data_IF_822035462778
#
_entry.id   IF_822035462778
#
_cell.length_a   1.000
_cell.length_b   1.000
_cell.length_c   1.000
_cell.angle_alpha   90.00
_cell.angle_beta   90.00
_cell.angle_gamma   90.00
#
_symmetry.space_group_name_H-M   'P 1'
#
loop_
_entity.id
_entity.type
_entity.pdbx_description
1 polymer ?
#
# COMPACT_ATOMS: atom_id res chain seq x y z
N UNK A 1 48.11 -96.33 -44.83
CA UNK A 1 48.19 -94.87 -44.50
C UNK A 1 46.86 -95.32 -43.69
N UNK A 2 47.56 -95.51 -42.59
CA UNK A 2 46.40 -95.73 -41.06
C UNK A 2 46.51 -95.08 -40.20
N UNK A 3 47.76 -93.51 -40.41
CA UNK A 3 47.95 -92.87 -39.01
C UNK A 3 46.66 -91.29 -38.92
N UNK A 4 45.59 -91.32 -39.93
CA UNK A 4 45.39 -90.12 -40.17
C UNK A 4 43.68 -90.43 -39.86
N UNK A 5 43.36 -91.86 -39.68
CA UNK A 5 41.89 -91.81 -39.25
C UNK A 5 41.39 -91.89 -38.00
N UNK A 6 41.03 -91.26 -37.27
CA UNK A 6 41.16 -91.27 -35.32
C UNK A 6 40.98 -92.58 -35.55
N UNK A 7 40.64 -93.22 -34.19
CA UNK A 7 40.43 -94.46 -33.61
C UNK A 7 38.75 -94.00 -33.36
N UNK A 8 38.05 -95.10 -34.02
CA UNK A 8 36.33 -94.79 -34.30
C UNK A 8 35.88 -95.03 -32.03
N UNK A 9 36.90 -95.56 -31.03
CA UNK A 9 36.95 -95.19 -29.98
C UNK A 9 36.84 -93.75 -29.33
N UNK A 10 37.72 -93.18 -30.33
CA UNK A 10 38.31 -91.74 -29.69
C UNK A 10 37.21 -90.56 -30.20
N UNK A 11 36.35 -91.01 -31.90
CA UNK A 11 35.28 -90.31 -32.30
C UNK A 11 33.91 -90.30 -31.40
N UNK A 12 34.06 -91.81 -30.86
CA UNK A 12 32.86 -91.94 -29.75
C UNK A 12 32.72 -90.97 -28.95
N UNK A 13 34.18 -91.28 -28.05
CA UNK A 13 34.07 -90.63 -26.71
C UNK A 13 34.05 -89.03 -26.85
N UNK A 14 34.87 -88.25 -28.01
CA UNK A 14 34.71 -87.06 -28.35
C UNK A 14 33.17 -86.40 -28.58
N UNK A 15 32.89 -87.28 -29.51
CA UNK A 15 31.13 -86.92 -29.54
C UNK A 15 30.29 -87.35 -28.28
N UNK A 16 30.50 -87.60 -27.58
CA UNK A 16 29.79 -88.15 -26.54
C UNK A 16 29.75 -86.77 -25.26
N UNK A 17 31.22 -86.57 -25.18
CA UNK A 17 31.69 -85.53 -24.49
C UNK A 17 31.41 -84.35 -24.67
N UNK A 18 31.39 -83.94 -26.47
CA UNK A 18 30.42 -82.58 -27.14
C UNK A 18 29.28 -82.53 -26.74
N UNK A 19 28.23 -84.05 -27.08
CA UNK A 19 26.80 -83.57 -26.54
C UNK A 19 26.46 -83.22 -25.04
N UNK A 20 27.42 -83.78 -24.59
CA UNK A 20 27.01 -83.68 -22.63
C UNK A 20 27.20 -82.75 -22.53
N UNK A 21 28.62 -81.83 -22.85
CA UNK A 21 28.73 -80.19 -23.01
C UNK A 21 27.89 -79.32 -23.56
N UNK A 22 27.49 -79.81 -24.85
CA UNK A 22 26.50 -78.83 -25.49
C UNK A 22 25.39 -78.68 -24.40
N UNK A 23 24.76 -80.06 -24.20
CA UNK A 23 23.35 -80.03 -23.16
C UNK A 23 23.38 -79.10 -22.06
N UNK A 24 24.89 -79.51 -21.38
CA UNK A 24 24.53 -78.55 -20.27
C UNK A 24 25.23 -76.92 -20.48
N UNK A 25 25.88 -76.30 -21.37
CA UNK A 25 26.32 -75.00 -22.08
C UNK A 25 24.20 -74.76 -22.32
N UNK A 26 23.64 -75.72 -23.10
CA UNK A 26 22.56 -74.81 -23.50
C UNK A 26 21.51 -74.92 -22.13
N UNK A 27 21.50 -75.83 -21.08
CA UNK A 27 20.47 -75.59 -20.24
C UNK A 27 21.33 -74.42 -19.51
N UNK A 28 22.43 -74.38 -18.76
CA UNK A 28 22.89 -73.37 -17.96
C UNK A 28 23.12 -71.97 -18.54
N UNK A 29 23.86 -71.64 -19.22
CA UNK A 29 24.12 -70.40 -20.35
C UNK A 29 22.57 -69.84 -20.78
N UNK A 30 21.38 -70.68 -21.15
CA UNK A 30 20.21 -69.59 -21.39
C UNK A 30 19.84 -68.62 -20.51
N UNK A 31 19.55 -69.23 -19.00
CA UNK A 31 19.29 -68.57 -18.04
C UNK A 31 19.91 -67.59 -18.31
N UNK A 32 20.81 -66.73 -17.84
CA UNK A 32 22.06 -66.04 -17.79
C UNK A 32 21.62 -64.74 -18.84
N UNK A 33 21.63 -65.35 -20.11
CA UNK A 33 21.72 -64.47 -21.00
C UNK A 33 20.28 -64.03 -20.90
N UNK A 34 18.93 -64.68 -20.58
CA UNK A 34 17.58 -64.30 -20.97
C UNK A 34 17.26 -63.17 -19.76
N UNK A 35 17.88 -63.73 -18.66
CA UNK A 35 17.81 -62.40 -17.40
C UNK A 35 18.42 -61.35 -17.73
N UNK A 36 20.01 -61.33 -18.66
CA UNK A 36 20.43 -60.22 -18.84
C UNK A 36 20.02 -59.33 -19.93
N UNK A 37 18.98 -60.00 -20.98
CA UNK A 37 18.32 -59.21 -22.05
C UNK A 37 16.90 -58.19 -21.06
N UNK A 38 16.27 -59.10 -20.30
CA UNK A 38 15.07 -59.02 -19.44
C UNK A 38 15.49 -57.61 -18.60
N UNK A 39 16.86 -57.96 -18.03
CA UNK A 39 17.28 -56.68 -17.38
C UNK A 39 17.52 -55.51 -17.92
N UNK A 40 18.04 -55.70 -18.79
CA UNK A 40 18.58 -54.15 -20.23
C UNK A 40 16.80 -53.41 -20.60
N UNK A 41 16.16 -54.47 -20.77
CA UNK A 41 14.47 -54.13 -21.34
C UNK A 41 14.33 -53.83 -20.10
N UNK A 42 14.03 -53.76 -19.01
CA UNK A 42 12.91 -53.54 -17.75
C UNK A 42 13.51 -52.50 -17.43
N UNK A 43 15.43 -52.01 -17.36
CA UNK A 43 15.74 -50.85 -17.24
C UNK A 43 15.44 -49.83 -18.17
N UNK A 44 15.45 -50.19 -19.51
CA UNK A 44 15.08 -48.99 -20.52
C UNK A 44 13.71 -48.58 -20.39
N UNK A 45 12.95 -49.83 -20.30
CA UNK A 45 11.42 -49.17 -20.02
C UNK A 45 11.53 -48.23 -18.80
N UNK A 46 11.95 -48.24 -17.39
CA UNK A 46 12.11 -47.60 -16.37
C UNK A 46 12.38 -46.66 -16.87
N UNK A 47 13.68 -46.76 -17.67
CA UNK A 47 14.16 -44.85 -17.89
C UNK A 47 13.44 -44.44 -18.59
N UNK A 48 12.68 -45.02 -19.27
CA UNK A 48 11.85 -44.18 -20.61
C UNK A 48 10.42 -43.63 -19.46
N UNK A 49 9.81 -44.17 -19.12
CA UNK A 49 8.79 -44.53 -18.05
C UNK A 49 9.57 -42.99 -16.98
N UNK A 50 10.07 -43.23 -16.31
CA UNK A 50 10.60 -41.82 -15.69
C UNK A 50 11.17 -40.52 -16.28
N UNK A 51 11.36 -40.85 -17.65
CA UNK A 51 11.45 -39.40 -18.82
C UNK A 51 10.23 -38.64 -18.78
N UNK A 52 9.02 -39.82 -19.03
CA UNK A 52 8.23 -38.86 -19.28
C UNK A 52 7.42 -38.42 -18.79
N UNK A 53 7.23 -38.93 -17.09
CA UNK A 53 7.06 -38.73 -15.88
C UNK A 53 7.47 -37.23 -15.35
N UNK A 54 8.86 -37.07 -15.55
CA UNK A 54 9.31 -36.23 -15.30
C UNK A 54 9.05 -34.97 -16.52
N UNK A 55 8.67 -35.50 -17.30
CA UNK A 55 8.02 -34.35 -18.93
C UNK A 55 7.13 -33.60 -18.56
N UNK A 56 5.89 -34.75 -18.25
CA UNK A 56 4.37 -34.15 -17.49
C UNK A 56 5.03 -33.65 -16.76
N UNK A 57 5.39 -34.11 -15.41
CA UNK A 57 6.08 -32.93 -14.07
C UNK A 57 5.99 -31.56 -14.66
N UNK A 58 7.09 -31.58 -15.48
CA UNK A 58 7.85 -30.08 -16.55
C UNK A 58 6.63 -29.40 -17.13
N UNK A 59 6.29 -29.77 -17.48
CA UNK A 59 4.71 -28.97 -18.26
C UNK A 59 3.67 -28.73 -17.45
N UNK A 60 3.49 -29.15 -15.96
CA UNK A 60 2.56 -28.98 -15.12
C UNK A 60 2.87 -28.19 -14.25
N UNK A 61 4.43 -28.26 -14.38
CA UNK A 61 4.71 -26.83 -13.27
C UNK A 61 5.23 -25.47 -14.02
N UNK A 62 5.69 -25.48 -15.44
CA UNK A 62 5.15 -24.49 -16.04
C UNK A 62 3.94 -23.91 -16.27
N UNK A 63 2.99 -24.69 -16.49
CA UNK A 63 1.21 -24.02 -16.44
C UNK A 63 0.87 -23.56 -15.27
N UNK A 64 1.71 -24.24 -13.81
CA UNK A 64 1.16 -23.95 -12.64
C UNK A 64 2.08 -22.57 -12.38
N UNK A 65 3.42 -22.35 -13.06
CA UNK A 65 4.01 -21.31 -12.87
C UNK A 65 3.31 -20.09 -13.49
N UNK A 66 2.59 -20.60 -14.55
CA UNK A 66 1.85 -19.19 -15.63
C UNK A 66 0.77 -19.04 -14.81
N UNK A 67 -0.17 -19.82 -14.51
CA UNK A 67 -0.91 -19.37 -13.59
C UNK A 67 -1.21 -18.44 -12.75
N UNK A 68 0.14 -19.01 -12.09
CA UNK A 68 0.54 -18.32 -10.76
C UNK A 68 1.24 -16.40 -11.05
N UNK A 69 1.80 -16.96 -12.46
CA UNK A 69 2.13 -14.89 -12.73
C UNK A 69 1.19 -14.88 -13.08
N UNK A 70 -0.13 -15.04 -13.81
CA UNK A 70 -1.34 -14.57 -14.12
C UNK A 70 -1.99 -13.91 -12.66
N UNK A 71 -2.32 -14.72 -11.96
CA UNK A 71 -2.73 -14.46 -10.79
C UNK A 71 -1.88 -13.25 -10.18
N UNK A 72 -0.73 -13.48 -9.86
CA UNK A 72 0.15 -11.90 -9.38
C UNK A 72 0.20 -10.91 -9.94
N UNK A 73 -0.61 -11.02 -11.56
CA UNK A 73 -0.73 -10.09 -12.71
C UNK A 73 -1.78 -9.09 -11.88
N UNK A 74 -2.61 -10.12 -11.68
CA UNK A 74 -4.27 -9.64 -11.32
C UNK A 74 -4.25 -8.99 -10.10
N UNK A 75 -3.90 -9.49 -9.55
CA UNK A 75 -3.67 -9.36 -8.08
C UNK A 75 -2.77 -7.61 -7.60
N UNK A 76 -2.13 -7.67 -8.40
CA UNK A 76 -0.96 -6.20 -8.73
C UNK A 76 -2.08 -5.24 -9.10
N UNK A 77 -2.75 -5.74 -10.34
CA UNK A 77 -3.36 -4.67 -11.02
C UNK A 77 -4.85 -4.19 -10.06
N UNK A 78 -4.81 -5.43 -9.42
CA UNK A 78 -6.78 -4.85 -8.38
C UNK A 78 -6.03 -4.14 -7.41
N UNK A 79 -4.50 -4.01 -7.00
CA UNK A 79 -4.14 -3.24 -5.72
C UNK A 79 -3.41 -2.09 -6.15
N UNK A 80 -3.30 -2.23 -7.22
CA UNK A 80 -2.92 -0.11 -7.95
C UNK A 80 -4.38 -0.20 -8.42
N UNK A 81 -5.55 -0.41 -8.63
CA UNK A 81 -7.00 0.07 -9.21
C UNK A 81 -7.32 0.79 -7.27
N UNK A 82 -7.22 -0.09 -6.23
CA UNK A 82 -7.52 0.17 -5.25
C UNK A 82 -6.66 1.09 -4.29
N UNK A 83 -5.09 1.66 -4.89
CA UNK A 83 -4.68 2.44 -4.21
C UNK A 83 -4.72 4.10 -4.58
N UNK A 84 -5.58 3.81 -6.46
CA UNK A 84 -5.71 4.95 -6.81
C UNK A 84 -7.10 5.54 -6.23
N UNK A 85 -8.25 4.27 -6.13
CA UNK A 85 -9.11 4.85 -5.44
C UNK A 85 -9.37 5.37 -4.03
N UNK A 86 -8.29 4.84 -3.28
CA UNK A 86 -7.92 5.45 -2.01
C UNK A 86 -7.43 6.69 -2.10
N UNK A 87 -6.47 7.12 -2.61
CA UNK A 87 -5.97 8.45 -3.01
C UNK A 87 -6.63 8.99 -3.64
N UNK A 88 -7.36 9.28 -4.26
CA UNK A 88 -8.80 9.82 -5.16
C UNK A 88 -9.48 10.43 -3.90
N UNK A 89 -10.49 8.87 -2.86
CA UNK A 89 -10.45 9.93 -1.79
C UNK A 89 -10.55 10.18 -0.73
N UNK A 90 -8.82 10.11 -0.41
CA UNK A 90 -7.96 10.79 0.46
C UNK A 90 -8.23 12.06 -0.01
N UNK A 91 -8.16 12.40 -1.35
CA UNK A 91 -7.95 13.92 -1.94
C UNK A 91 -8.89 14.40 -1.96
N UNK A 92 -10.29 13.62 -2.13
CA UNK A 92 -11.39 14.77 -2.04
C UNK A 92 -11.84 15.21 -0.90
N UNK A 93 -11.54 14.07 0.34
CA UNK A 93 -12.20 14.30 1.75
C UNK A 93 -10.74 15.15 2.31
N UNK A 94 -9.90 15.25 2.09
CA UNK A 94 -9.23 16.64 2.73
C UNK A 94 -9.38 17.85 1.72
N UNK A 95 -10.25 18.00 0.17
CA UNK A 95 -10.72 19.31 -0.25
C UNK A 95 -11.92 19.38 0.45
N UNK A 96 -12.65 18.52 0.89
CA UNK A 96 -14.01 19.03 1.43
C UNK A 96 -14.21 19.52 2.43
N UNK A 97 -12.40 18.64 3.86
CA UNK A 97 -12.50 19.55 5.13
C UNK A 97 -11.65 20.70 5.15
N UNK A 98 -11.01 20.87 3.96
CA UNK A 98 -10.20 22.09 3.72
C UNK A 98 -11.36 23.09 3.23
N UNK A 99 -12.38 22.88 2.67
CA UNK A 99 -13.13 23.92 2.58
C UNK A 99 -14.38 23.94 3.05
N UNK A 100 -14.46 23.09 4.30
CA UNK A 100 -15.25 23.29 5.34
C UNK A 100 -14.41 24.07 6.79
N UNK A 101 -13.12 23.93 6.75
CA UNK A 101 -12.52 25.01 7.59
C UNK A 101 -12.03 26.34 6.90
N UNK A 102 -12.18 26.40 5.63
CA UNK A 102 -11.96 27.85 5.02
C UNK A 102 -13.72 28.24 5.62
N UNK A 103 -14.66 27.67 5.00
CA UNK A 103 -15.98 28.30 5.61
C UNK A 103 -15.80 28.61 6.86
N UNK A 104 -15.89 27.88 7.70
CA UNK A 104 -15.64 28.08 9.40
C UNK A 104 -14.58 29.43 9.66
N UNK A 105 -13.36 29.61 8.93
CA UNK A 105 -12.50 30.66 9.18
C UNK A 105 -12.78 32.09 8.56
N UNK A 106 -13.72 32.10 7.57
CA UNK A 106 -14.67 33.01 7.04
C UNK A 106 -15.51 33.70 7.81
N UNK A 107 -16.18 32.69 8.33
CA UNK A 107 -17.61 33.12 9.11
C UNK A 107 -16.95 33.60 10.48
N UNK A 108 -16.04 33.22 11.27
CA UNK A 108 -15.28 34.03 12.46
C UNK A 108 -14.72 35.08 12.01
N UNK A 109 -14.30 35.77 11.14
CA UNK A 109 -13.48 37.11 10.18
C UNK A 109 -15.04 37.81 10.15
N UNK A 110 -16.06 37.45 9.58
CA UNK A 110 -16.24 38.01 9.91
C UNK A 110 -17.41 39.11 10.76
N UNK A 111 -17.34 37.26 11.95
CA UNK A 111 -17.91 37.79 13.39
C UNK A 111 -17.10 38.85 13.75
N UNK A 112 -16.17 39.12 13.64
CA UNK A 112 -14.87 39.83 14.40
C UNK A 112 -14.73 41.20 13.96
N UNK A 113 -15.11 40.75 12.73
CA UNK A 113 -15.01 42.00 11.75
C UNK A 113 -16.52 43.03 11.98
N UNK A 114 -17.11 42.27 12.30
CA UNK A 114 -18.18 43.17 12.76
C UNK A 114 -18.53 43.66 14.37
N UNK A 115 -17.84 43.04 15.28
CA UNK A 115 -17.58 43.39 16.58
C UNK A 115 -16.72 44.67 16.44
N UNK A 116 -15.57 44.26 16.08
CA UNK A 116 -14.25 46.05 15.66
C UNK A 116 -15.31 46.75 15.04
N UNK A 117 -15.88 46.59 14.59
CA UNK A 117 -16.78 47.85 13.63
C UNK A 117 -17.76 48.65 15.15
N UNK A 118 -18.94 47.71 15.75
CA UNK A 118 -19.47 48.26 16.55
C UNK A 118 -18.38 48.75 18.12
N UNK A 119 -16.98 48.26 17.77
CA UNK A 119 -16.54 48.96 19.21
C UNK A 119 -15.72 50.35 18.41
N UNK A 120 -15.40 49.83 17.10
CA UNK A 120 -15.20 51.86 16.43
C UNK A 120 -15.87 52.45 16.58
N UNK A 121 -17.03 52.05 16.03
CA UNK A 121 -18.68 53.24 16.29
C UNK A 121 -18.40 53.59 18.11
N UNK A 122 -18.52 52.86 18.47
CA UNK A 122 -18.45 53.20 20.36
C UNK A 122 -17.63 54.55 20.90
N UNK A 123 -16.29 53.97 20.15
CA UNK A 123 -15.02 54.58 20.35
C UNK A 123 -15.09 56.19 19.68
N UNK A 124 -15.32 56.08 18.53
CA UNK A 124 -15.93 57.50 17.71
C UNK A 124 -16.68 58.31 18.31
N UNK A 125 -18.40 57.67 18.84
CA UNK A 125 -19.14 58.26 19.38
C UNK A 125 -18.28 58.30 21.13
N UNK A 126 -17.62 57.97 21.93
CA UNK A 126 -16.73 58.53 22.68
C UNK A 126 -16.21 60.07 22.11
N UNK A 127 -15.34 59.98 21.44
CA UNK A 127 -14.27 60.77 21.42
C UNK A 127 -15.26 62.67 20.18
N UNK A 128 -16.73 62.08 20.02
CA UNK A 128 -17.47 62.95 19.19
C UNK A 128 -17.95 63.77 20.68
N UNK A 129 -18.46 62.90 21.85
CA UNK A 129 -18.89 63.16 23.14
C UNK A 129 -17.77 64.24 23.58
N UNK A 130 -16.42 63.74 24.31
CA UNK A 130 -15.34 64.35 24.62
C UNK A 130 -15.20 65.95 23.82
N UNK A 131 -15.49 65.76 22.50
CA UNK A 131 -15.02 67.01 21.62
C UNK A 131 -16.49 67.83 21.94
N UNK A 132 -17.37 67.28 22.57
CA UNK A 132 -19.08 68.28 22.29
C UNK A 132 -18.62 69.27 23.67
N UNK A 133 -18.66 68.39 24.90
CA UNK A 133 -17.80 68.94 26.37
C UNK A 133 -17.02 69.98 25.88
N UNK A 134 -16.00 69.66 25.62
CA UNK A 134 -14.68 70.43 24.97
C UNK A 134 -15.42 72.03 25.05
N UNK A 135 -16.02 71.62 23.56
CA UNK A 135 -16.88 72.72 23.06
C UNK A 135 -17.93 73.49 23.73
N UNK A 136 -18.50 72.95 24.50
CA UNK A 136 -19.74 73.39 25.58
C UNK A 136 -19.07 74.00 26.39
N UNK A 137 -18.03 73.36 26.91
CA UNK A 137 -16.94 74.14 28.38
C UNK A 137 -16.38 75.34 28.25
N UNK A 138 -15.71 75.49 26.42
CA UNK A 138 -15.25 76.87 25.82
C UNK A 138 -16.45 77.78 25.91
N UNK A 139 -17.62 77.54 24.76
CA UNK A 139 -18.75 78.61 25.33
C UNK A 139 -19.32 78.85 26.11
N UNK A 140 -19.49 77.53 27.10
CA UNK A 140 -19.95 78.88 28.85
C UNK A 140 -19.03 79.32 29.08
N UNK A 141 -17.37 78.82 29.37
CA UNK A 141 -16.49 79.92 30.07
C UNK A 141 -16.48 81.04 29.11
N UNK A 142 -16.36 81.19 27.66
CA UNK A 142 -16.75 82.42 26.70
C UNK A 142 -17.94 83.28 27.23
N UNK A 143 -19.22 82.63 27.28
CA UNK A 143 -20.46 83.39 28.11
C UNK A 143 -20.18 84.29 29.22
N UNK A 144 -19.77 83.48 30.28
CA UNK A 144 -19.50 83.51 31.62
C UNK A 144 -18.89 84.99 31.75
N UNK A 145 -17.55 85.00 30.69
CA UNK A 145 -16.52 86.29 30.69
C UNK A 145 -17.67 87.60 30.37
N UNK A 146 -18.25 87.32 29.75
CA UNK A 146 -19.04 88.85 29.00
C UNK A 146 -20.36 89.18 29.68
N UNK A 147 -20.75 88.78 30.82
CA UNK A 147 -22.05 89.11 31.80
C UNK A 147 -22.12 89.02 33.23
N UNK A 148 -22.53 90.04 33.76
CA UNK A 148 -22.70 89.73 35.29
C UNK A 148 -22.91 88.85 36.01
N UNK A 149 -23.07 87.63 34.97
CA UNK A 149 -23.61 86.80 35.51
C UNK A 149 -22.13 85.62 36.82
N UNK A 150 -21.58 86.13 36.03
CA UNK A 150 -20.19 86.12 36.76
C UNK A 150 -20.10 85.87 38.93
N UNK A 151 -20.72 87.28 39.14
CA UNK A 151 -20.58 87.12 40.52
C UNK A 151 -22.06 86.06 41.26
N UNK A 152 -23.37 85.97 40.64
CA UNK A 152 -24.11 85.00 40.59
C UNK A 152 -23.80 83.76 40.93
N UNK A 153 -22.91 83.12 39.58
CA UNK A 153 -22.48 81.71 39.78
C UNK A 153 -21.65 81.38 40.99
N UNK A 154 -20.30 82.31 41.54
CA UNK A 154 -19.30 82.45 42.41
C UNK A 154 -20.38 82.42 43.58
N UNK A 155 -21.11 83.39 43.33
CA UNK A 155 -22.17 83.38 44.87
C UNK A 155 -22.85 82.09 45.38
N UNK A 156 -24.04 81.19 43.90
CA UNK A 156 -23.98 79.75 44.61
C UNK A 156 -23.16 79.03 44.98
N UNK A 157 -21.58 78.66 44.17
CA UNK A 157 -21.22 77.75 44.66
C UNK A 157 -20.28 78.21 45.91
N UNK A 158 -19.73 78.88 46.27
CA UNK A 158 -19.67 79.62 47.17
C UNK A 158 -21.05 79.14 48.58
N UNK A 159 -22.07 79.39 48.40
CA UNK A 159 -23.40 79.26 49.12
C UNK A 159 -23.53 77.47 49.42
N UNK A 160 -23.41 76.90 47.87
CA UNK A 160 -23.29 75.27 48.37
C UNK A 160 -22.00 74.51 49.04
N UNK A 161 -20.75 74.83 48.95
CA UNK A 161 -19.55 74.80 49.64
C UNK A 161 -19.75 74.88 50.91
N UNK A 162 -20.68 75.97 51.92
CA UNK A 162 -20.97 76.72 53.11
C UNK A 162 -22.01 75.62 53.66
N UNK A 163 -22.77 74.76 52.44
CA UNK A 163 -23.96 73.81 53.40
C UNK A 163 -23.59 72.25 53.27
N UNK A 164 -22.54 71.82 53.13
CA UNK A 164 -21.73 70.76 53.95
C UNK A 164 -20.61 70.51 54.81
#
# INVERSE_FOLDING_TARGET
MDLVTPGIGLVFWTTIIFLTLLIVLGKVAWKPINNAIKKRSQSIEDALNQAEIAREEMKKLQADNEKIMDEARAERDKMLKEAREIKDQIVAQAKSEAEKAAAKVMAEAEQKRDAMMVAAMADIKNQVLDLSIAVAEKVVRKQISTTPEQEMLVNDLVKEIKFN
#
